data_IF_676289502018
#
_entry.id   IF_676289502018
#
_cell.length_a   1.000
_cell.length_b   1.000
_cell.length_c   1.000
_cell.angle_alpha   90.00
_cell.angle_beta   90.00
_cell.angle_gamma   90.00
#
_symmetry.space_group_name_H-M   'P 1'
#
loop_
_entity.id
_entity.type
_entity.pdbx_description
1 polymer ?
#
# COMPACT_ATOMS: atom_id res chain seq x y z
N UNK A 1 55.26 3.93 -10.42
CA UNK A 1 55.02 3.91 -9.37
C UNK A 1 54.26 4.16 -8.79
N UNK A 2 52.77 3.76 -8.75
CA UNK A 2 51.50 4.06 -7.83
C UNK A 2 51.10 2.85 -6.69
N UNK A 3 50.68 4.02 -6.00
CA UNK A 3 50.66 3.73 -4.23
C UNK A 3 49.72 2.66 -3.82
N UNK A 4 49.87 1.72 -2.80
CA UNK A 4 48.76 0.99 -2.34
C UNK A 4 47.83 1.49 -1.42
N UNK A 5 46.23 1.11 -1.68
CA UNK A 5 45.21 1.25 -0.79
C UNK A 5 43.72 -0.12 -1.53
N UNK A 6 43.65 -0.60 -0.43
CA UNK A 6 42.16 -1.85 -0.91
C UNK A 6 42.28 -2.54 -1.94
N UNK A 7 42.36 -3.73 -1.58
CA UNK A 7 41.39 -5.05 -2.45
C UNK A 7 40.01 -5.21 -1.57
N UNK A 8 39.09 -4.23 -2.45
CA UNK A 8 38.12 -4.58 -2.46
C UNK A 8 37.67 -5.59 -3.78
N UNK A 9 38.04 -6.52 -3.86
CA UNK A 9 38.04 -7.27 -5.13
C UNK A 9 36.83 -8.11 -4.80
N UNK A 10 36.19 -7.70 -5.56
CA UNK A 10 34.70 -8.06 -5.60
C UNK A 10 35.15 -9.45 -6.99
N UNK A 11 34.99 -11.03 -6.34
CA UNK A 11 35.22 -12.15 -7.05
C UNK A 11 34.17 -12.13 -7.80
N UNK A 12 34.07 -11.59 -9.59
CA UNK A 12 32.93 -11.81 -10.53
C UNK A 12 32.85 -13.54 -10.34
N UNK A 13 32.11 -13.95 -9.68
CA UNK A 13 31.33 -15.49 -9.91
C UNK A 13 30.70 -16.01 -8.67
N UNK A 14 30.14 -15.44 -8.62
CA UNK A 14 29.31 -16.04 -7.87
C UNK A 14 27.46 -14.92 -7.86
N UNK A 15 26.89 -15.14 -9.02
CA UNK A 15 25.78 -14.82 -9.29
C UNK A 15 25.13 -16.00 -9.13
N UNK A 16 23.48 -15.24 -8.31
CA UNK A 16 22.79 -16.18 -7.96
C UNK A 16 22.50 -17.08 -6.97
N UNK A 17 22.58 -16.03 -5.97
CA UNK A 17 21.44 -16.81 -4.63
C UNK A 17 21.37 -15.29 -4.22
N UNK A 18 20.28 -14.76 -4.78
CA UNK A 18 19.45 -13.73 -4.54
C UNK A 18 19.04 -14.34 -3.64
N UNK A 19 18.91 -14.28 -2.00
CA UNK A 19 17.36 -14.10 -1.37
C UNK A 19 16.51 -13.29 -1.85
N UNK A 20 15.52 -13.39 -2.80
CA UNK A 20 14.57 -13.23 -2.85
C UNK A 20 13.94 -13.26 -1.26
N UNK A 21 13.84 -11.99 -0.52
CA UNK A 21 12.85 -12.41 0.38
C UNK A 21 11.28 -12.68 -0.12
N UNK A 22 10.73 -13.66 0.62
CA UNK A 22 9.40 -14.14 -0.67
C UNK A 22 8.64 -12.83 -0.17
N UNK A 23 8.05 -12.77 -1.73
CA UNK A 23 6.94 -11.81 -2.00
C UNK A 23 5.89 -11.92 -1.26
N UNK A 24 5.44 -13.04 -0.92
CA UNK A 24 4.60 -13.47 -0.03
C UNK A 24 4.56 -12.56 1.42
N UNK A 25 5.54 -12.09 2.11
CA UNK A 25 5.95 -11.34 3.36
C UNK A 25 5.67 -9.71 2.87
N UNK A 26 5.72 -9.25 2.01
CA UNK A 26 5.65 -7.53 1.40
C UNK A 26 3.84 -7.86 0.85
N UNK A 27 3.20 -9.00 0.69
CA UNK A 27 2.10 -9.30 0.20
C UNK A 27 1.42 -8.93 1.47
N UNK A 28 1.82 -10.08 2.43
CA UNK A 28 0.88 -9.79 3.85
C UNK A 28 1.14 -8.78 4.54
N UNK A 29 2.01 -8.07 4.44
CA UNK A 29 2.31 -6.27 5.29
C UNK A 29 1.24 -5.51 4.30
N UNK A 30 1.30 -5.42 3.19
CA UNK A 30 0.29 -4.98 2.09
C UNK A 30 -1.07 -5.28 2.46
N UNK A 31 -1.37 -6.52 2.63
CA UNK A 31 -2.69 -6.90 3.24
C UNK A 31 -3.23 -6.65 4.32
N UNK A 32 -2.56 -6.74 5.28
CA UNK A 32 -2.64 -6.34 6.42
C UNK A 32 -3.14 -4.57 7.14
N UNK A 33 -2.55 -3.97 6.29
CA UNK A 33 -2.51 -2.49 6.33
C UNK A 33 -4.08 -1.79 5.50
N UNK A 34 -3.80 -2.59 4.42
CA UNK A 34 -5.55 -1.75 3.95
C UNK A 34 -5.96 -3.03 3.70
N UNK A 35 -6.30 -3.88 4.76
CA UNK A 35 -7.23 -5.08 5.49
C UNK A 35 -8.70 -4.44 5.54
N UNK A 36 -8.91 -3.48 6.13
CA UNK A 36 -10.06 -1.99 5.93
C UNK A 36 -10.89 -2.36 4.31
N UNK A 37 -10.03 -1.40 3.95
CA UNK A 37 -10.52 -1.45 2.47
C UNK A 37 -10.94 -2.87 1.65
N UNK A 38 -9.86 -3.67 1.97
CA UNK A 38 -10.20 -5.30 1.42
C UNK A 38 -11.32 -5.23 1.88
N UNK A 39 -12.06 -5.23 3.00
CA UNK A 39 -13.31 -6.12 3.51
C UNK A 39 -14.03 -5.02 3.29
N UNK A 40 -14.32 -3.62 3.20
CA UNK A 40 -15.19 -3.18 3.19
C UNK A 40 -15.86 -2.60 1.60
N UNK A 41 -14.65 -3.01 0.49
CA UNK A 41 -15.61 -2.82 -0.94
C UNK A 41 -15.95 -4.08 -0.54
N UNK A 42 -16.30 -5.41 -0.70
CA UNK A 42 -16.52 -6.54 -0.68
C UNK A 42 -18.39 -6.30 -0.08
N UNK A 43 -18.37 -5.77 1.13
CA UNK A 43 -19.25 -5.88 1.82
C UNK A 43 -20.35 -5.22 1.26
N UNK A 44 -19.38 -4.14 0.99
CA UNK A 44 -20.73 -2.53 -0.09
C UNK A 44 -21.35 -3.12 -1.26
N UNK A 45 -20.62 -3.73 -2.07
CA UNK A 45 -20.97 -4.39 -3.14
C UNK A 45 -21.72 -5.73 -2.77
N UNK A 46 -21.99 -6.60 -1.54
CA UNK A 46 -22.82 -7.74 -1.45
C UNK A 46 -24.04 -6.80 -1.00
N UNK A 47 -23.65 -5.85 0.34
CA UNK A 47 -24.87 -4.94 0.42
C UNK A 47 -26.17 -4.40 -0.68
N UNK A 48 -24.85 -3.53 -1.74
CA UNK A 48 -25.94 -3.04 -2.72
C UNK A 48 -26.48 -4.20 -3.48
N UNK A 49 -26.06 -5.53 -3.90
CA UNK A 49 -26.19 -6.32 -4.54
C UNK A 49 -28.05 -6.65 -3.85
N UNK A 50 -27.51 -7.10 -2.71
CA UNK A 50 -28.78 -8.20 -1.72
C UNK A 50 -29.69 -6.88 -2.10
N UNK A 51 -29.62 -5.61 -1.56
CA UNK A 51 -30.65 -4.59 -1.88
C UNK A 51 -31.34 -4.53 -3.35
N UNK A 52 -30.42 -4.19 -4.34
CA UNK A 52 -31.78 -4.40 -5.66
C UNK A 52 -32.00 -5.87 -5.74
N UNK A 53 -31.38 -6.91 -5.34
CA UNK A 53 -31.99 -8.35 -5.60
C UNK A 53 -33.60 -8.60 -4.62
N UNK A 54 -33.47 -7.88 -3.54
CA UNK A 54 -34.20 -7.96 -2.72
C UNK A 54 -35.89 -7.37 -3.46
N UNK A 55 -35.41 -5.90 -3.98
CA UNK A 55 -36.46 -4.97 -4.74
C UNK A 55 -37.12 -5.62 -6.38
N UNK A 56 -36.24 -6.49 -7.00
CA UNK A 56 -36.82 -7.51 -7.68
C UNK A 56 -38.05 -8.09 -7.93
N UNK A 57 -38.93 -8.36 -8.52
CA UNK A 57 -39.79 -8.78 -8.20
C UNK A 57 -39.68 -11.11 -8.90
N UNK A 58 -39.95 -11.70 -7.90
CA UNK A 58 -39.88 -12.81 -8.36
C UNK A 58 -40.19 -13.29 -9.58
N UNK A 59 -39.54 -13.64 -10.64
CA UNK A 59 -40.18 -14.67 -11.50
C UNK A 59 -40.27 -16.48 -11.50
N UNK A 60 -41.22 -16.92 -11.74
CA UNK A 60 -41.96 -18.15 -11.49
C UNK A 60 -41.80 -19.18 -12.94
N UNK A 61 -41.53 -20.57 -13.07
CA UNK A 61 -41.86 -20.78 -14.45
C UNK A 61 -42.94 -22.33 -14.01
N UNK A 62 -43.86 -22.44 -15.50
CA UNK A 62 -44.22 -23.16 -14.86
C UNK A 62 -44.14 -24.18 -16.65
N UNK A 63 -43.81 -25.39 -16.20
CA UNK A 63 -43.42 -26.55 -17.53
C UNK A 63 -44.70 -27.56 -17.36
N UNK A 64 -44.67 -28.23 -19.01
CA UNK A 64 -45.07 -29.33 -19.34
C UNK A 64 -44.46 -29.82 -20.07
N UNK A 65 -45.04 -31.38 -20.62
CA UNK A 65 -44.36 -32.40 -21.14
C UNK A 65 -45.15 -32.55 -22.39
N UNK A 66 -45.31 -32.69 -23.52
CA UNK A 66 -46.22 -32.70 -24.59
C UNK A 66 -45.17 -33.87 -25.47
N UNK A 67 -46.30 -35.14 -25.20
CA UNK A 67 -45.85 -36.37 -25.82
C UNK A 67 -46.33 -36.32 -27.61
N UNK A 68 -45.31 -36.70 -28.38
CA UNK A 68 -45.39 -36.90 -29.66
C UNK A 68 -45.19 -37.91 -30.29
N UNK A 69 -46.53 -39.31 -30.75
CA UNK A 69 -46.02 -40.14 -31.31
C UNK A 69 -46.31 -40.31 -32.99
N UNK A 70 -46.03 -40.96 -33.14
CA UNK A 70 -46.44 -41.12 -34.41
C UNK A 70 -46.66 -42.89 -35.17
N UNK A 71 -48.08 -43.11 -35.33
CA UNK A 71 -48.23 -44.96 -35.46
C UNK A 71 -47.82 -45.25 -36.73
N UNK A 72 -47.27 -46.53 -36.64
CA UNK A 72 -46.37 -47.09 -37.51
C UNK A 72 -45.11 -46.80 -37.67
N UNK A 73 -44.13 -46.25 -36.62
CA UNK A 73 -42.58 -45.82 -36.26
C UNK A 73 -42.29 -46.88 -35.32
N UNK A 74 -40.86 -47.56 -35.46
CA UNK A 74 -40.64 -48.75 -34.50
C UNK A 74 -38.73 -48.34 -33.97
N UNK A 75 -38.58 -47.35 -33.25
CA UNK A 75 -39.61 -47.62 -31.82
C UNK A 75 -40.54 -46.11 -32.42
N UNK A 76 -41.68 -46.28 -31.61
CA UNK A 76 -42.66 -44.84 -31.80
C UNK A 76 -41.82 -43.89 -31.37
N UNK A 77 -41.23 -43.51 -31.79
CA UNK A 77 -40.61 -42.39 -31.67
C UNK A 77 -40.93 -41.15 -32.87
N UNK A 78 -41.11 -39.58 -32.65
CA UNK A 78 -41.35 -38.56 -33.08
C UNK A 78 -40.11 -38.07 -34.22
N UNK A 79 -40.35 -38.14 -35.34
CA UNK A 79 -39.17 -38.08 -36.03
C UNK A 79 -38.66 -36.37 -36.00
N UNK A 80 -37.60 -35.88 -36.36
CA UNK A 80 -36.96 -34.47 -35.96
C UNK A 80 -37.69 -33.75 -36.59
N UNK A 81 -37.98 -33.75 -37.67
CA UNK A 81 -38.99 -32.76 -38.92
C UNK A 81 -40.40 -33.21 -38.15
N UNK A 82 -40.86 -34.07 -37.70
CA UNK A 82 -42.57 -34.17 -37.00
C UNK A 82 -42.76 -33.17 -35.77
N UNK A 83 -41.43 -33.12 -34.96
CA UNK A 83 -41.39 -32.43 -33.69
C UNK A 83 -40.82 -30.68 -33.58
N UNK A 84 -40.34 -30.87 -34.96
CA UNK A 84 -39.81 -29.30 -35.30
C UNK A 84 -41.29 -28.69 -36.16
N UNK A 85 -42.11 -29.58 -36.73
CA UNK A 85 -43.28 -29.00 -37.31
C UNK A 85 -44.27 -28.59 -35.68
N UNK A 86 -44.30 -29.43 -34.67
CA UNK A 86 -45.14 -29.73 -33.74
C UNK A 86 -44.81 -28.32 -32.89
N UNK A 87 -43.11 -28.20 -32.64
CA UNK A 87 -43.29 -26.63 -32.22
C UNK A 87 -43.47 -25.76 -32.76
N UNK A 88 -43.46 -25.41 -34.09
CA UNK A 88 -44.29 -23.85 -34.54
C UNK A 88 -45.32 -24.43 -34.55
N UNK A 89 -46.28 -25.06 -34.73
CA UNK A 89 -47.25 -24.91 -34.37
C UNK A 89 -47.45 -24.64 -32.79
N UNK A 90 -47.07 -25.56 -31.99
CA UNK A 90 -47.01 -24.96 -30.52
C UNK A 90 -47.05 -22.87 -30.41
N UNK A 91 -45.99 -22.55 -31.03
CA UNK A 91 -45.28 -21.33 -31.48
C UNK A 91 -46.38 -20.51 -31.98
N UNK A 92 -47.09 -20.93 -32.84
CA UNK A 92 -48.22 -20.65 -34.11
C UNK A 92 -49.23 -19.62 -33.25
N UNK A 93 -49.48 -18.15 -33.70
CA UNK A 93 -50.22 -17.21 -33.27
C UNK A 93 -51.52 -18.11 -33.16
N UNK A 94 -51.99 -18.79 -33.95
CA UNK A 94 -53.37 -19.54 -33.84
C UNK A 94 -53.41 -20.42 -32.30
N UNK A 95 -52.59 -20.80 -31.79
CA UNK A 95 -52.18 -21.18 -30.44
C UNK A 95 -52.39 -20.28 -29.53
N UNK A 96 -51.46 -19.15 -29.75
CA UNK A 96 -51.22 -17.84 -28.60
C UNK A 96 -52.62 -17.18 -28.44
N UNK A 97 -53.35 -17.32 -29.51
CA UNK A 97 -54.43 -16.50 -29.91
C UNK A 97 -55.30 -16.82 -28.70
N UNK A 98 -55.80 -18.06 -29.23
CA UNK A 98 -56.88 -19.22 -28.12
C UNK A 98 -56.12 -19.15 -26.77
N UNK A 99 -55.26 -19.03 -26.30
CA UNK A 99 -54.76 -19.19 -24.75
C UNK A 99 -54.85 -17.03 -24.23
N UNK A 100 -54.54 -16.41 -25.26
CA UNK A 100 -54.77 -14.91 -24.70
C UNK A 100 -56.26 -14.95 -24.64
N UNK A 101 -57.42 -15.27 -25.57
CA UNK A 101 -58.74 -15.14 -25.74
C UNK A 101 -59.38 -15.92 -24.43
N UNK A 102 -58.68 -16.66 -24.14
CA UNK A 102 -59.19 -17.77 -23.00
C UNK A 102 -59.24 -17.39 -21.50
N UNK A 103 -57.90 -17.14 -21.60
CA UNK A 103 -57.59 -16.49 -19.88
C UNK A 103 -57.66 -14.92 -19.78
N UNK A 104 -58.19 -13.99 -21.07
CA UNK A 104 -58.08 -12.48 -20.76
C UNK A 104 -56.94 -12.00 -20.55
N UNK A 105 -56.14 -12.72 -21.11
CA UNK A 105 -54.39 -12.06 -20.73
C UNK A 105 -54.65 -10.52 -21.07
N UNK A 106 -53.22 -9.62 -20.89
CA UNK A 106 -53.41 -8.29 -20.87
C UNK A 106 -52.70 -8.57 -22.25
N UNK A 107 -51.86 -9.21 -22.92
CA UNK A 107 -50.39 -9.18 -23.70
C UNK A 107 -51.68 -9.72 -25.13
N UNK A 108 -50.85 -9.13 -26.09
CA UNK A 108 -51.19 -9.91 -27.38
C UNK A 108 -50.59 -10.82 -27.81
N UNK A 109 -51.15 -11.43 -28.68
CA UNK A 109 -50.68 -12.92 -28.80
C UNK A 109 -49.14 -13.21 -29.59
N UNK A 110 -48.83 -12.31 -30.41
CA UNK A 110 -46.99 -12.45 -30.70
C UNK A 110 -45.76 -11.94 -29.54
N UNK A 111 -47.19 -11.48 -28.20
CA UNK A 111 -46.05 -11.09 -27.28
C UNK A 111 -45.98 -12.36 -26.46
N UNK A 112 -47.07 -13.62 -26.66
CA UNK A 112 -47.46 -14.48 -25.76
C UNK A 112 -46.27 -15.59 -26.39
N UNK A 113 -46.36 -15.74 -27.82
CA UNK A 113 -45.56 -16.50 -28.45
C UNK A 113 -44.43 -16.33 -27.88
N UNK A 114 -43.68 -14.93 -27.83
CA UNK A 114 -42.41 -15.05 -27.63
C UNK A 114 -42.12 -14.94 -26.23
N UNK A 115 -42.77 -15.41 -25.28
CA UNK A 115 -42.59 -15.72 -24.15
C UNK A 115 -42.84 -17.51 -23.49
N UNK A 116 -43.66 -18.06 -24.41
CA UNK A 116 -43.25 -19.13 -24.30
C UNK A 116 -42.12 -19.66 -24.97
N UNK A 117 -42.00 -20.35 -24.42
CA UNK A 117 -40.50 -21.64 -24.59
C UNK A 117 -40.66 -22.89 -25.11
N UNK A 118 -40.77 -23.53 -25.88
CA UNK A 118 -40.75 -24.73 -26.56
C UNK A 118 -38.85 -25.19 -26.67
N UNK A 119 -39.03 -26.08 -26.43
CA UNK A 119 -37.94 -26.84 -26.53
C UNK A 119 -38.50 -28.18 -26.67
N UNK A 120 -36.91 -28.95 -27.61
CA UNK A 120 -37.24 -29.86 -28.46
C UNK A 120 -35.67 -31.09 -27.63
N UNK A 121 -35.89 -32.38 -27.63
CA UNK A 121 -34.93 -32.93 -27.50
C UNK A 121 -34.79 -34.46 -28.36
N UNK A 122 -33.47 -34.38 -29.09
CA UNK A 122 -33.47 -35.07 -30.24
C UNK A 122 -33.54 -36.28 -29.70
N UNK A 123 -33.26 -36.79 -28.98
CA UNK A 123 -33.75 -38.37 -28.25
C UNK A 123 -34.57 -38.57 -27.62
N UNK A 124 -35.61 -37.72 -27.61
CA UNK A 124 -37.23 -37.50 -27.15
C UNK A 124 -38.51 -37.37 -27.81
N UNK A 125 -39.12 -38.29 -27.40
CA UNK A 125 -40.17 -38.09 -28.11
C UNK A 125 -40.95 -36.68 -27.67
N UNK A 126 -40.85 -35.91 -26.79
CA UNK A 126 -41.26 -34.72 -25.41
C UNK A 126 -40.87 -33.63 -25.65
N UNK A 127 -41.70 -32.87 -26.10
CA UNK A 127 -42.16 -31.49 -26.50
C UNK A 127 -42.02 -30.55 -24.61
N UNK A 128 -41.10 -30.00 -24.17
CA UNK A 128 -40.81 -28.60 -22.84
C UNK A 128 -41.63 -27.93 -23.51
N UNK A 129 -43.02 -27.82 -23.04
CA UNK A 129 -42.96 -26.22 -22.97
C UNK A 129 -43.13 -25.28 -21.94
N UNK A 130 -42.83 -24.41 -21.54
CA UNK A 130 -42.43 -23.66 -20.34
C UNK A 130 -42.96 -21.83 -20.78
N UNK A 131 -43.30 -20.87 -19.63
CA UNK A 131 -43.33 -19.68 -19.30
C UNK A 131 -43.48 -19.00 -18.04
N UNK A 132 -42.66 -18.07 -18.50
CA UNK A 132 -42.17 -17.59 -16.84
C UNK A 132 -43.28 -16.09 -16.55
N UNK A 133 -43.66 -16.33 -15.21
CA UNK A 133 -44.69 -15.05 -15.07
C UNK A 133 -44.07 -14.71 -13.46
N UNK A 134 -44.26 -13.66 -13.16
CA UNK A 134 -44.46 -13.67 -11.50
C UNK A 134 -45.45 -13.94 -10.92
N UNK A 135 -46.32 -14.06 -11.49
CA UNK A 135 -47.62 -14.46 -10.86
C UNK A 135 -47.68 -16.50 -11.02
N UNK A 136 -47.26 -17.06 -10.16
CA UNK A 136 -47.62 -18.69 -10.18
C UNK A 136 -48.32 -19.27 -10.94
N UNK A 137 -49.70 -18.52 -10.73
CA UNK A 137 -51.07 -19.47 -11.18
C UNK A 137 -51.15 -18.85 -12.70
N UNK A 138 -50.54 -17.86 -12.67
CA UNK A 138 -51.03 -17.15 -14.33
C UNK A 138 -50.28 -18.02 -15.21
N UNK A 139 -48.80 -18.51 -14.45
CA UNK A 139 -48.17 -19.25 -15.46
C UNK A 139 -48.28 -21.18 -15.61
N UNK A 140 -49.08 -21.25 -14.42
CA UNK A 140 -49.56 -22.59 -14.54
C UNK A 140 -50.74 -22.40 -15.46
N UNK A 141 -51.64 -21.32 -15.39
CA UNK A 141 -52.74 -21.80 -16.30
C UNK A 141 -52.46 -21.11 -17.99
N UNK A 142 -51.77 -20.55 -18.42
CA UNK A 142 -51.47 -20.05 -19.67
C UNK A 142 -50.26 -21.58 -19.89
N UNK A 143 -49.58 -22.19 -19.42
CA UNK A 143 -49.20 -23.34 -19.87
C UNK A 143 -50.29 -24.80 -20.27
N UNK A 144 -51.09 -24.97 -18.85
CA UNK A 144 -52.24 -25.44 -19.26
C UNK A 144 -53.00 -25.33 -20.71
N UNK A 145 -53.71 -24.02 -20.60
CA UNK A 145 -54.45 -23.89 -21.62
C UNK A 145 -53.40 -23.57 -22.93
N UNK A 146 -51.94 -23.79 -23.08
CA UNK A 146 -51.23 -23.79 -24.46
C UNK A 146 -51.26 -25.15 -24.94
N UNK A 147 -51.48 -25.98 -23.89
CA UNK A 147 -51.52 -27.95 -24.08
C UNK A 147 -52.84 -28.22 -24.92
N UNK A 148 -54.24 -27.25 -24.16
CA UNK A 148 -55.43 -27.69 -24.14
C UNK A 148 -55.69 -26.98 -26.11
N UNK A 149 -55.10 -25.74 -25.82
CA UNK A 149 -55.44 -25.00 -27.33
C UNK A 149 -54.55 -25.77 -28.55
N UNK A 150 -53.13 -26.54 -28.30
CA UNK A 150 -52.36 -26.82 -28.93
C UNK A 150 -52.98 -27.91 -29.40
N UNK A 151 -53.52 -29.20 -28.82
CA UNK A 151 -54.78 -30.60 -28.67
C UNK A 151 -56.06 -30.20 -30.21
N UNK A 152 -56.16 -29.45 -29.62
CA UNK A 152 -57.65 -28.38 -30.54
C UNK A 152 -56.81 -27.94 -31.82
N UNK A 153 -56.07 -27.28 -32.29
CA UNK A 153 -55.36 -26.97 -33.49
C UNK A 153 -54.68 -28.09 -33.80
N UNK A 154 -54.28 -29.16 -33.42
CA UNK A 154 -53.82 -30.14 -34.19
C UNK A 154 -54.63 -31.38 -34.40
N UNK A 155 -55.72 -31.64 -33.88
CA UNK A 155 -56.82 -32.02 -34.39
C UNK A 155 -57.48 -31.68 -35.28
N UNK A 156 -57.96 -30.39 -35.18
CA UNK A 156 -58.61 -29.44 -36.46
C UNK A 156 -57.61 -29.93 -37.66
N UNK A 157 -56.12 -29.42 -37.59
CA UNK A 157 -55.59 -29.57 -38.94
C UNK A 157 -54.65 -30.36 -39.38
N UNK A 158 -54.64 -31.66 -38.56
CA UNK A 158 -53.43 -32.72 -39.05
C UNK A 158 -54.09 -34.08 -38.46
N UNK A 159 -55.54 -34.32 -38.36
CA UNK A 159 -56.30 -35.63 -38.03
C UNK A 159 -55.56 -36.11 -36.62
N UNK A 160 -54.61 -35.84 -35.45
CA UNK A 160 -54.53 -36.32 -34.56
C UNK A 160 -55.64 -36.88 -33.52
N UNK A 161 -55.16 -38.07 -32.84
CA UNK A 161 -56.95 -38.79 -32.05
C UNK A 161 -55.30 -38.62 -30.49
N UNK A 162 -56.66 -38.64 -29.51
CA UNK A 162 -56.73 -38.09 -28.28
C UNK A 162 -55.76 -39.69 -27.55
N UNK A 163 -55.94 -40.74 -28.50
CA UNK A 163 -56.15 -42.05 -27.72
C UNK A 163 -55.09 -43.22 -28.43
N UNK A 164 -54.02 -43.53 -27.75
CA UNK A 164 -52.99 -44.76 -28.25
C UNK A 164 -53.92 -46.02 -28.64
N UNK A 165 -54.70 -46.21 -28.81
CA UNK A 165 -55.82 -47.70 -28.52
C UNK A 165 -56.55 -47.93 -29.44
N UNK A 166 -56.15 -47.13 -30.57
CA UNK A 166 -57.04 -47.56 -32.31
C UNK A 166 -56.16 -47.84 -33.14
N UNK A 167 -56.07 -49.21 -33.93
CA UNK A 167 -55.16 -49.53 -35.63
C UNK A 167 -56.11 -48.78 -36.60
N UNK A 168 -55.41 -47.90 -37.15
CA UNK A 168 -55.38 -47.06 -38.59
C UNK A 168 -54.60 -46.22 -39.13
N UNK A 169 -54.50 -45.87 -40.05
CA UNK A 169 -53.39 -45.55 -41.41
C UNK A 169 -53.00 -44.65 -40.69
N UNK A 170 -52.05 -44.29 -39.87
CA UNK A 170 -50.75 -42.88 -39.85
C UNK A 170 -51.99 -42.00 -38.71
N UNK A 171 -51.98 -42.30 -37.51
CA UNK A 171 -52.21 -41.28 -36.51
C UNK A 171 -51.00 -40.83 -35.65
N UNK A 172 -51.16 -39.67 -35.79
CA UNK A 172 -50.10 -38.42 -35.15
C UNK A 172 -50.93 -39.14 -33.52
N UNK A 173 -50.40 -38.89 -32.90
CA UNK A 173 -50.80 -38.79 -31.08
C UNK A 173 -50.48 -37.35 -30.27
N UNK A 174 -51.14 -36.83 -29.86
CA UNK A 174 -50.49 -35.81 -29.19
C UNK A 174 -51.30 -35.49 -27.68
N UNK A 175 -50.34 -36.30 -26.84
CA UNK A 175 -51.02 -35.84 -25.34
C UNK A 175 -50.24 -35.48 -24.41
N UNK A 176 -50.80 -34.98 -23.43
CA UNK A 176 -49.87 -34.66 -22.13
C UNK A 176 -49.20 -35.43 -21.80
N UNK A 177 -47.93 -36.16 -21.37
CA UNK A 177 -47.43 -36.80 -21.08
C UNK A 177 -47.22 -36.17 -19.38
N UNK A 178 -46.40 -35.59 -18.82
CA UNK A 178 -46.19 -34.38 -18.10
C UNK A 178 -47.57 -33.50 -17.52
N UNK A 179 -48.05 -33.49 -16.52
CA UNK A 179 -49.03 -31.90 -16.69
C UNK A 179 -48.39 -30.99 -16.14
N UNK A 180 -49.04 -29.82 -16.07
CA UNK A 180 -48.72 -28.55 -16.16
C UNK A 180 -48.31 -28.27 -14.62
N UNK A 181 -47.08 -28.23 -14.68
CA UNK A 181 -46.62 -28.05 -12.73
C UNK A 181 -45.46 -26.73 -12.94
N UNK A 182 -45.69 -26.11 -11.57
CA UNK A 182 -44.35 -25.48 -11.22
C UNK A 182 -43.12 -26.06 -11.12
N UNK A 183 -41.89 -25.64 -11.24
CA UNK A 183 -40.62 -25.73 -11.19
C UNK A 183 -40.38 -25.32 -10.04
N UNK A 184 -39.41 -26.08 -9.03
CA UNK A 184 -39.17 -25.45 -7.87
C UNK A 184 -38.46 -24.72 -8.03
N UNK A 185 -38.89 -23.66 -6.94
CA UNK A 185 -37.92 -21.92 -6.49
C UNK A 185 -38.53 -21.19 -7.54
N UNK A 186 -37.85 -20.26 -7.42
CA UNK A 186 -37.77 -18.63 -8.00
C UNK A 186 -36.49 -19.06 -9.35
N UNK A 187 -37.10 -18.79 -10.69
CA UNK A 187 -36.19 -18.60 -11.61
C UNK A 187 -34.83 -17.54 -11.49
N UNK A 188 -35.67 -16.62 -11.33
CA UNK A 188 -34.88 -15.35 -11.41
C UNK A 188 -35.49 -14.18 -10.32
N UNK A 189 -34.79 -13.49 -9.13
CA UNK A 189 -33.16 -13.36 -9.45
C UNK A 189 -32.72 -14.46 -8.85
N UNK A 190 -31.82 -15.27 -8.77
CA UNK A 190 -30.96 -15.97 -8.02
C UNK A 190 -29.84 -15.42 -7.07
N UNK A 191 -30.45 -15.52 -5.90
CA UNK A 191 -29.78 -14.54 -4.90
C UNK A 191 -28.49 -15.15 -4.72
N UNK A 192 -28.15 -16.70 -4.52
CA UNK A 192 -26.70 -16.92 -4.06
C UNK A 192 -25.50 -17.05 -5.58
N UNK A 193 -26.23 -16.83 -6.36
CA UNK A 193 -25.29 -16.61 -7.87
C UNK A 193 -25.06 -15.10 -7.75
N UNK A 194 -25.81 -14.34 -7.98
CA UNK A 194 -26.09 -13.09 -7.79
C UNK A 194 -24.87 -11.97 -6.65
N UNK A 195 -25.41 -12.70 -5.42
CA UNK A 195 -24.29 -12.36 -4.23
C UNK A 195 -22.92 -12.76 -4.11
N UNK A 196 -22.86 -14.05 -5.24
CA UNK A 196 -21.48 -14.72 -4.67
C UNK A 196 -20.67 -13.89 -5.78
N UNK A 197 -21.31 -13.71 -7.09
CA UNK A 197 -20.66 -12.37 -8.15
C UNK A 197 -20.31 -11.60 -7.85
N UNK A 198 -21.37 -10.46 -6.83
CA UNK A 198 -21.24 -8.95 -6.10
C UNK A 198 -19.83 -9.27 -5.19
N UNK A 199 -19.94 -10.24 -4.38
CA UNK A 199 -18.45 -10.82 -3.43
C UNK A 199 -17.37 -10.70 -4.42
N UNK A 200 -17.15 -11.25 -5.26
CA UNK A 200 -15.90 -11.19 -6.06
C UNK A 200 -15.72 -10.55 -7.06
N UNK A 201 -16.53 -9.83 -7.68
CA UNK A 201 -16.19 -8.23 -7.90
C UNK A 201 -15.91 -7.42 -7.25
N UNK A 202 -16.45 -7.42 -6.14
CA UNK A 202 -16.30 -6.40 -4.71
C UNK A 202 -14.47 -7.13 -4.55
N UNK A 203 -14.49 -7.70 -4.26
CA UNK A 203 -13.01 -8.06 -3.50
C UNK A 203 -11.81 -7.86 -4.93
N UNK A 204 -12.21 -8.21 -5.98
CA UNK A 204 -10.91 -7.52 -6.99
C UNK A 204 -11.14 -5.88 -7.33
N UNK A 205 -12.07 -5.23 -7.00
CA UNK A 205 -12.53 -4.22 -6.75
C UNK A 205 -11.72 -3.36 -5.24
N UNK A 206 -11.59 -4.11 -4.55
CA UNK A 206 -11.22 -3.93 -3.19
C UNK A 206 -9.83 -3.85 -3.06
N UNK A 207 -9.22 -4.76 -4.21
CA UNK A 207 -7.79 -5.27 -4.30
C UNK A 207 -6.93 -4.21 -5.38
N UNK A 208 -7.80 -3.66 -6.17
CA UNK A 208 -7.43 -2.76 -7.12
C UNK A 208 -7.44 -1.40 -6.18
N UNK A 209 -8.44 -1.28 -5.57
CA UNK A 209 -8.51 0.20 -5.11
C UNK A 209 -7.30 0.31 -3.58
N UNK A 210 -7.26 -0.84 -3.25
CA UNK A 210 -6.08 -0.73 -2.02
C UNK A 210 -4.32 -0.83 -2.52
N UNK A 211 -4.62 -1.45 -3.84
CA UNK A 211 -3.21 -1.16 -4.53
C UNK A 211 -3.09 0.22 -5.10
N UNK A 212 -3.93 0.85 -5.45
CA UNK A 212 -3.91 2.08 -5.77
C UNK A 212 -3.72 3.26 -4.42
N UNK A 213 -4.17 3.37 -3.30
CA UNK A 213 -4.06 3.86 -2.44
C UNK A 213 -2.13 3.34 -1.72
N UNK A 214 -1.59 2.40 -1.71
CA UNK A 214 -0.73 1.82 -1.49
C UNK A 214 0.38 2.76 -2.50
N UNK A 215 -0.09 2.46 -4.02
CA UNK A 215 1.27 3.53 -4.50
C UNK A 215 1.22 4.80 -5.27
N UNK A 216 0.26 5.31 -4.42
CA UNK A 216 -0.18 7.09 -3.88
C UNK A 216 0.84 7.22 -2.86
N UNK A 217 1.15 6.18 -2.22
CA UNK A 217 2.17 6.54 -0.80
C UNK A 217 3.94 6.08 -1.10
N UNK A 218 4.22 7.48 -1.72
CA UNK A 218 5.67 7.18 -1.57
C UNK A 218 6.35 7.82 -0.53
N UNK A 219 5.90 6.92 0.66
CA UNK A 219 6.95 7.14 1.97
C UNK A 219 8.09 5.99 1.70
N UNK A 220 9.20 6.23 2.39
CA UNK A 220 10.57 5.57 2.65
C UNK A 220 9.93 4.63 3.81
N UNK A 221 9.88 3.12 3.87
CA UNK A 221 9.46 2.14 4.90
C UNK A 221 10.21 1.17 5.06
N UNK A 222 11.19 0.83 4.22
CA UNK A 222 12.50 0.01 4.22
C UNK A 222 13.99 0.53 4.07
N UNK A 223 14.90 0.31 5.01
CA UNK A 223 16.38 0.27 4.50
C UNK A 223 16.66 0.17 2.77
N UNK A 224 16.61 -0.68 2.32
CA UNK A 224 16.74 -1.15 0.89
C UNK A 224 15.42 0.33 0.32
N UNK A 225 14.62 0.61 0.44
CA UNK A 225 14.06 1.88 -0.23
C UNK A 225 14.55 3.15 0.05
N UNK A 226 15.39 3.27 1.35
CA UNK A 226 15.89 4.12 1.36
C UNK A 226 17.31 4.46 0.85
N UNK A 227 18.29 3.41 0.83
CA UNK A 227 19.11 3.28 -0.19
C UNK A 227 18.92 3.15 -1.41
N UNK A 228 17.84 2.75 -2.44
CA UNK A 228 17.64 3.23 -3.49
C UNK A 228 17.08 4.02 -3.56
N UNK A 229 16.26 5.54 -2.78
CA UNK A 229 16.01 6.39 -3.03
C UNK A 229 16.75 7.77 -3.37
N UNK A 230 18.08 7.45 -2.10
CA UNK A 230 18.73 8.29 -1.72
C UNK A 230 20.16 7.52 -2.81
N UNK A 231 20.37 6.74 -3.18
CA UNK A 231 21.31 6.24 -3.90
C UNK A 231 22.61 6.31 -2.94
N UNK A 232 22.42 6.49 -1.75
CA UNK A 232 23.51 6.38 -0.31
C UNK A 232 23.44 5.03 0.62
N UNK A 233 24.71 4.49 0.96
CA UNK A 233 24.40 3.40 2.06
C UNK A 233 23.60 3.72 3.33
N UNK A 234 23.32 3.14 3.59
CA UNK A 234 22.39 3.40 5.38
C UNK A 234 23.59 3.01 6.79
N UNK A 235 24.51 3.67 7.23
CA UNK A 235 25.29 3.68 7.72
C UNK A 235 24.78 3.47 9.44
N UNK A 236 23.47 4.17 10.02
CA UNK A 236 22.88 3.85 11.08
C UNK A 236 21.38 3.53 10.88
N UNK A 237 20.72 2.71 11.69
CA UNK A 237 19.36 3.23 11.83
C UNK A 237 19.25 2.99 13.43
N UNK A 238 18.33 3.90 14.00
CA UNK A 238 17.56 4.60 15.20
C UNK A 238 16.23 4.08 15.24
N UNK A 239 16.15 3.52 16.41
CA UNK A 239 14.64 2.97 16.92
C UNK A 239 13.60 4.20 17.25
N UNK A 240 12.42 3.46 16.93
CA UNK A 240 11.17 4.72 17.46
C UNK A 240 11.35 4.76 18.94
N UNK A 241 11.40 6.13 19.56
CA UNK A 241 11.27 6.28 20.54
C UNK A 241 12.63 6.78 21.22
N UNK A 242 13.88 6.75 20.13
CA UNK A 242 15.26 7.41 20.61
C UNK A 242 14.56 8.60 21.42
N UNK A 243 15.43 8.72 22.18
CA UNK A 243 15.35 10.33 23.09
C UNK A 243 16.10 11.49 22.24
N UNK A 244 14.61 12.26 22.08
CA UNK A 244 14.79 13.48 21.41
C UNK A 244 16.15 14.46 21.70
N UNK A 245 16.22 14.35 23.01
CA UNK A 245 17.43 15.06 23.97
C UNK A 245 18.05 14.04 24.57
N UNK A 246 19.82 14.14 24.46
CA UNK A 246 20.10 13.39 25.00
C UNK A 246 20.37 13.34 26.45
N UNK A 247 20.94 12.33 26.89
CA UNK A 247 21.01 12.57 28.77
C UNK A 247 22.42 13.26 28.84
N UNK A 248 22.46 14.40 29.33
CA UNK A 248 23.86 15.03 29.76
C UNK A 248 23.92 14.55 30.70
N UNK A 249 22.90 14.85 31.80
CA UNK A 249 23.41 15.14 33.42
C UNK A 249 22.88 14.07 33.77
N UNK A 250 23.10 12.26 33.57
CA UNK A 250 22.48 11.72 34.08
C UNK A 250 22.77 10.05 33.20
N UNK A 251 23.26 8.96 33.59
CA UNK A 251 23.11 7.84 32.72
C UNK A 251 21.75 8.21 31.69
N UNK A 252 22.42 7.08 30.49
CA UNK A 252 21.59 7.34 28.74
C UNK A 252 20.33 6.92 29.47
N UNK A 253 19.48 7.24 29.43
CA UNK A 253 17.73 7.02 29.48
C UNK A 253 17.26 6.52 28.51
N UNK A 254 18.28 6.33 27.37
CA UNK A 254 17.46 5.52 25.80
C UNK A 254 16.93 4.20 26.08
N UNK A 255 15.94 3.15 25.71
CA UNK A 255 15.93 2.30 26.22
C UNK A 255 17.18 1.47 25.30
N UNK A 256 17.23 -0.05 25.65
CA UNK A 256 18.43 -0.52 25.75
C UNK A 256 19.10 -0.41 23.93
N UNK A 257 17.65 -0.90 23.62
CA UNK A 257 17.31 -0.75 21.76
C UNK A 257 18.12 0.42 21.29
N UNK A 258 18.02 1.72 22.16
CA UNK A 258 18.40 2.79 20.99
C UNK A 258 19.54 3.01 21.63
N UNK A 259 20.53 2.88 22.54
CA UNK A 259 21.86 2.94 23.17
C UNK A 259 22.73 2.05 22.00
N UNK A 260 22.48 0.66 22.15
CA UNK A 260 23.12 -0.10 20.91
C UNK A 260 23.46 0.29 18.94
N UNK A 261 21.71 1.01 19.02
CA UNK A 261 21.61 1.28 17.76
C UNK A 261 22.44 2.47 17.72
N UNK A 262 22.53 3.55 18.68
CA UNK A 262 23.87 4.92 18.71
C UNK A 262 25.44 4.32 18.70
N UNK A 263 25.50 3.48 19.48
CA UNK A 263 26.87 2.89 19.34
C UNK A 263 27.09 2.37 18.10
N UNK A 264 26.22 1.46 17.61
CA UNK A 264 26.42 1.03 16.52
C UNK A 264 27.05 2.68 15.26
N UNK A 265 26.17 3.20 15.13
CA UNK A 265 26.76 3.89 14.56
C UNK A 265 27.35 4.61 14.75
N UNK A 266 28.23 4.76 16.32
CA UNK A 266 29.41 5.66 16.37
C UNK A 266 30.42 4.52 16.04
N UNK A 267 30.39 3.39 16.14
CA UNK A 267 31.38 2.04 15.47
C UNK A 267 31.55 2.36 13.91
N UNK A 268 30.40 2.49 13.74
CA UNK A 268 30.48 2.31 11.80
C UNK A 268 31.15 4.33 10.89
N UNK A 269 30.91 4.78 12.14
CA UNK A 269 31.62 6.06 11.45
C UNK A 269 33.35 5.56 11.98
N UNK A 270 33.11 5.57 12.93
CA UNK A 270 34.97 5.54 13.57
C UNK A 270 35.67 4.55 12.49
N UNK A 271 34.91 3.32 11.69
CA UNK A 271 35.45 2.84 10.75
C UNK A 271 35.40 3.06 9.63
N UNK A 272 34.47 4.10 9.25
CA UNK A 272 34.89 4.91 8.35
C UNK A 272 36.18 6.14 7.91
N UNK A 273 36.00 6.45 9.30
CA UNK A 273 36.91 7.72 9.97
C UNK A 273 38.69 7.27 10.48
N UNK A 274 39.00 5.64 9.73
CA UNK A 274 40.06 5.17 10.31
C UNK A 274 41.17 5.54 8.96
N UNK A 275 42.25 6.03 9.56
CA UNK A 275 43.46 6.48 9.03
C UNK A 275 43.48 8.12 8.77
N UNK A 276 42.26 9.01 8.92
CA UNK A 276 42.32 10.51 9.13
C UNK A 276 42.90 11.07 10.07
N UNK A 277 42.79 12.06 10.88
CA UNK A 277 43.42 12.56 11.97
C UNK A 277 42.12 13.80 12.23
N UNK A 278 41.31 13.80 11.53
CA UNK A 278 39.93 14.23 11.98
C UNK A 278 39.25 14.41 10.82
N UNK A 279 37.69 13.94 11.53
CA UNK A 279 36.42 14.23 10.72
C UNK A 279 35.63 14.72 10.62
N UNK A 280 35.73 15.93 9.63
CA UNK A 280 33.85 16.74 9.52
C UNK A 280 33.14 16.33 8.72
N UNK A 281 31.85 16.24 9.42
CA UNK A 281 30.83 15.56 9.09
C UNK A 281 29.61 16.19 8.94
N UNK A 282 28.74 16.97 7.50
CA UNK A 282 27.31 17.46 7.67
C UNK A 282 26.55 16.51 7.91
N UNK A 283 25.73 16.98 8.83
CA UNK A 283 24.42 16.50 8.84
C UNK A 283 22.76 17.29 8.73
N UNK A 284 22.12 16.54 7.54
CA UNK A 284 20.88 17.60 7.01
C UNK A 284 20.51 16.37 7.06
N UNK A 285 18.81 16.97 6.35
CA UNK A 285 17.97 16.36 6.22
C UNK A 285 17.11 16.30 5.04
N UNK A 286 16.26 15.85 4.20
CA UNK A 286 15.49 16.44 3.11
C UNK A 286 14.13 17.66 3.74
N UNK A 287 13.60 17.33 5.20
CA UNK A 287 13.05 18.69 5.36
C UNK A 287 13.00 18.55 7.00
N UNK A 288 13.25 19.67 7.53
CA UNK A 288 13.01 19.98 9.01
C UNK A 288 12.62 18.84 9.84
N UNK A 289 11.24 18.26 9.38
CA UNK A 289 10.46 17.39 10.30
C UNK A 289 11.22 16.12 10.23
N UNK A 290 12.64 15.62 9.72
CA UNK A 290 13.61 14.44 10.06
C UNK A 290 14.12 14.73 11.00
N UNK A 291 14.02 15.89 11.72
CA UNK A 291 14.87 16.16 13.18
C UNK A 291 16.07 15.99 13.03
N UNK A 292 17.18 16.35 12.12
CA UNK A 292 18.42 16.31 12.12
C UNK A 292 19.46 16.64 13.02
N UNK A 293 18.87 17.50 14.14
CA UNK A 293 19.26 18.00 15.29
C UNK A 293 19.21 16.71 16.71
N UNK A 294 18.59 16.58 16.18
CA UNK A 294 18.39 15.46 18.07
C UNK A 294 19.32 14.58 17.32
N UNK A 295 19.48 13.85 15.98
CA UNK A 295 20.76 12.65 15.67
C UNK A 295 22.05 13.62 16.05
N UNK A 296 21.91 14.68 15.44
CA UNK A 296 23.38 15.32 16.08
C UNK A 296 24.15 15.16 17.54
N UNK A 297 22.78 15.99 18.66
CA UNK A 297 22.96 16.31 19.71
C UNK A 297 23.18 14.61 20.02
N UNK A 298 22.87 13.81 19.91
CA UNK A 298 23.15 12.46 20.39
C UNK A 298 24.33 11.69 20.05
N UNK A 299 24.40 11.82 18.62
CA UNK A 299 25.72 11.28 18.32
C UNK A 299 26.70 12.11 19.03
N UNK A 300 26.83 12.71 18.89
CA UNK A 300 27.40 14.24 19.52
C UNK A 300 27.67 13.31 21.14
N UNK A 301 27.23 13.64 22.11
CA UNK A 301 26.95 13.08 23.44
C UNK A 301 27.96 11.61 23.46
N UNK A 302 27.17 10.57 22.51
CA UNK A 302 27.81 9.15 22.30
C UNK A 302 29.88 8.96 21.97
N UNK A 303 29.67 9.48 20.99
CA UNK A 303 31.13 9.97 20.66
C UNK A 303 31.95 10.46 21.50
N UNK A 304 31.55 11.55 22.51
CA UNK A 304 32.23 12.42 23.31
C UNK A 304 32.59 11.15 24.30
N UNK A 305 31.49 10.70 24.38
CA UNK A 305 31.25 9.37 25.96
C UNK A 305 32.17 8.09 25.62
N UNK A 306 32.41 8.11 23.89
CA UNK A 306 33.54 7.05 23.73
C UNK A 306 35.12 7.81 24.26
N UNK A 307 34.83 8.90 24.32
CA UNK A 307 36.44 9.36 24.85
C UNK A 307 36.87 10.41 23.63
N UNK A 308 36.09 10.51 22.57
CA UNK A 308 36.31 11.11 21.46
C UNK A 308 36.40 12.93 21.83
N UNK A 309 37.44 13.81 21.37
CA UNK A 309 37.21 15.10 21.13
C UNK A 309 35.96 15.50 20.14
N UNK A 310 34.90 16.23 20.16
CA UNK A 310 34.10 16.58 19.56
C UNK A 310 33.10 17.77 19.73
N UNK A 311 33.54 18.49 18.33
CA UNK A 311 33.49 20.06 17.86
C UNK A 311 31.44 20.15 17.24
N UNK A 312 30.57 20.09 18.23
CA UNK A 312 29.44 20.59 17.15
C UNK A 312 29.34 21.99 16.37
N UNK A 313 28.73 22.77 15.38
CA UNK A 313 28.28 23.53 15.04
C UNK A 313 27.08 23.69 14.76
N UNK A 314 25.85 24.43 15.10
CA UNK A 314 24.72 24.58 14.61
C UNK A 314 24.87 25.80 13.91
N UNK A 315 24.63 25.51 12.57
CA UNK A 315 24.48 25.90 11.22
C UNK A 315 22.93 26.63 11.07
N UNK A 316 22.39 26.34 12.31
CA UNK A 316 20.54 26.69 11.65
C UNK A 316 20.13 27.96 12.78
N UNK A 317 21.35 28.99 11.71
CA UNK A 317 20.94 29.91 12.73
C UNK A 317 18.84 30.41 12.71
N UNK A 318 18.22 29.71 11.38
CA UNK A 318 16.53 30.50 11.45
C UNK A 318 16.00 29.13 13.01
N UNK A 319 16.19 28.38 13.66
CA UNK A 319 15.65 27.51 14.43
C UNK A 319 16.85 27.09 15.13
N UNK A 320 17.68 27.63 15.62
CA UNK A 320 18.56 27.07 16.95
C UNK A 320 18.29 26.11 17.49
N UNK A 321 18.84 25.13 18.08
CA UNK A 321 18.17 23.99 18.91
C UNK A 321 19.47 23.08 19.79
N UNK A 322 20.38 22.72 18.78
CA UNK A 322 21.49 22.36 19.62
C UNK A 322 22.49 22.93 20.99
N UNK A 323 21.75 24.23 21.14
CA UNK A 323 21.79 24.71 22.87
C UNK A 323 20.95 24.01 23.55
N UNK A 324 20.01 23.98 23.68
CA UNK A 324 18.78 23.52 24.12
C UNK A 324 19.42 21.46 24.26
N UNK A 325 19.10 21.46 23.24
CA UNK A 325 19.31 19.64 23.41
C UNK A 325 20.51 19.11 24.10
N UNK A 326 21.45 19.97 24.38
CA UNK A 326 22.65 20.00 24.92
C UNK A 326 22.97 20.30 26.12
N UNK A 327 21.64 21.06 26.94
CA UNK A 327 21.59 22.12 28.23
C UNK A 327 22.87 22.73 27.87
N UNK A 328 22.94 23.59 27.24
CA UNK A 328 24.20 24.83 27.06
C UNK A 328 23.24 26.20 27.17
N UNK A 329 22.95 26.24 28.27
CA UNK A 329 22.31 28.19 28.30
C UNK A 329 22.50 28.80 27.20
N UNK A 330 21.37 29.54 26.46
CA UNK A 330 21.40 30.23 25.21
C UNK A 330 22.13 30.95 25.65
N UNK A 331 23.41 31.78 25.47
CA UNK A 331 23.58 33.12 25.14
C UNK A 331 23.79 34.05 24.02
N UNK A 332 23.78 34.96 24.29
CA UNK A 332 23.47 35.90 22.74
C UNK A 332 24.85 35.72 21.85
N UNK A 333 26.21 35.12 21.93
CA UNK A 333 27.00 35.22 21.30
C UNK A 333 26.84 33.36 20.45
N UNK A 334 27.54 33.58 19.17
CA UNK A 334 27.43 31.82 18.69
C UNK A 334 28.05 32.47 17.28
N UNK A 335 27.52 30.87 16.59
CA UNK A 335 28.32 31.15 14.96
C UNK A 335 27.64 32.54 13.95
N UNK A 336 26.32 32.92 14.45
CA UNK A 336 25.92 34.55 13.82
C UNK A 336 26.88 35.58 14.02
N UNK A 337 27.33 35.25 15.37
CA UNK A 337 28.13 36.61 15.82
C UNK A 337 29.87 36.42 15.50
N UNK A 338 30.40 35.24 14.98
CA UNK A 338 31.29 34.88 15.02
C UNK A 338 31.64 35.47 13.34
N UNK A 339 30.74 35.11 12.15
CA UNK A 339 30.33 35.33 10.80
C UNK A 339 30.40 36.61 10.29
N UNK A 340 29.53 37.68 11.17
CA UNK A 340 28.97 38.74 10.93
C UNK A 340 29.76 39.75 11.92
N UNK A 341 29.84 39.52 13.29
CA UNK A 341 30.62 40.54 13.76
C UNK A 341 32.03 40.55 14.73
N UNK A 342 32.33 39.53 13.56
CA UNK A 342 34.03 39.17 13.73
C UNK A 342 34.49 38.57 15.27
N UNK A 343 33.72 38.27 15.86
CA UNK A 343 33.95 37.63 17.18
C UNK A 343 34.88 36.38 17.32
N UNK A 344 36.23 36.36 18.27
CA UNK A 344 37.13 35.28 17.92
C UNK A 344 35.98 33.73 18.55
N UNK A 345 35.97 32.83 17.05
CA UNK A 345 35.27 32.03 17.38
C UNK A 345 35.23 30.70 18.49
N UNK A 346 36.71 31.01 19.43
CA UNK A 346 36.76 30.42 20.51
C UNK A 346 36.35 30.99 21.83
N UNK A 347 35.96 32.18 21.98
CA UNK A 347 34.99 33.23 22.46
C UNK A 347 33.90 32.49 22.34
N UNK A 348 32.91 32.05 21.15
CA UNK A 348 31.53 32.10 21.71
C UNK A 348 31.46 30.05 21.49
N UNK A 349 33.04 29.73 21.74
CA UNK A 349 32.45 27.99 22.42
C UNK A 349 32.23 27.72 23.61
N UNK A 350 31.66 26.77 23.86
CA UNK A 350 30.86 26.44 25.13
C UNK A 350 30.97 25.12 25.12
N UNK A 351 31.74 24.63 26.43
CA UNK A 351 31.75 23.32 26.59
C UNK A 351 30.87 23.05 27.07
N UNK A 352 30.02 21.65 26.51
CA UNK A 352 29.07 20.95 27.31
C UNK A 352 29.33 19.68 28.51
N UNK A 353 28.97 20.11 29.49
CA UNK A 353 28.67 19.04 30.98
C UNK A 353 28.57 18.08 30.50
N UNK A 354 29.46 16.82 30.48
CA UNK A 354 28.87 15.15 30.33
C UNK A 354 28.70 14.78 31.58
N UNK A 355 28.44 14.04 32.41
CA UNK A 355 28.25 13.50 33.76
C UNK A 355 29.28 11.72 33.25
N UNK A 356 30.17 11.97 33.85
CA UNK A 356 30.76 10.76 33.56
C UNK A 356 30.65 9.60 34.42
N UNK A 357 30.57 8.15 33.58
CA UNK A 357 30.01 7.00 34.71
C UNK A 357 30.74 7.28 36.12
N UNK A 358 28.86 6.97 36.76
CA UNK A 358 29.40 7.06 38.41
C UNK A 358 30.01 5.53 38.70
N UNK A 359 31.18 5.76 39.57
CA UNK A 359 31.75 4.55 39.74
C UNK A 359 30.86 5.06 41.21
N UNK A 360 29.75 3.90 42.01
CA UNK A 360 29.95 4.51 43.41
C UNK A 360 31.31 4.26 44.06
N UNK A 361 31.39 5.26 44.78
CA UNK A 361 32.54 5.37 45.87
C UNK A 361 33.44 6.90 45.98
N UNK A 362 33.20 7.66 46.90
CA UNK A 362 33.64 8.69 47.79
C UNK A 362 34.08 9.61 46.26
N UNK A 363 32.78 10.60 46.68
CA UNK A 363 33.62 12.53 46.20
C UNK A 363 34.67 12.73 47.41
N UNK A 364 35.64 13.01 46.22
CA UNK A 364 36.77 14.36 46.82
C UNK A 364 37.80 14.65 46.19
N UNK A 365 38.14 14.67 44.89
CA UNK A 365 38.86 14.97 43.93
C UNK A 365 38.42 15.82 42.62
N UNK A 366 38.37 16.73 42.56
CA UNK A 366 37.46 17.74 41.50
C UNK A 366 38.74 17.81 40.46
N UNK A 367 39.85 17.12 40.19
CA UNK A 367 40.64 17.06 38.97
C UNK A 367 41.38 16.22 38.63
N UNK A 368 41.12 15.02 38.53
CA UNK A 368 41.96 13.78 38.11
C UNK A 368 40.40 12.37 37.52
N UNK A 369 41.29 12.30 36.51
CA UNK A 369 40.86 11.36 35.53
C UNK A 369 39.55 12.00 34.63
N UNK A 370 38.97 12.73 33.66
CA UNK A 370 37.99 12.58 33.23
C UNK A 370 38.13 11.44 31.87
N UNK A 371 37.17 10.17 32.24
CA UNK A 371 37.31 8.92 31.15
C UNK A 371 37.14 9.11 30.19
N UNK A 372 36.10 10.10 29.24
CA UNK A 372 35.70 10.53 28.36
C UNK A 372 36.18 11.49 27.61
N UNK A 373 35.53 11.81 26.52
CA UNK A 373 36.28 13.03 25.26
C UNK A 373 36.10 14.63 25.55
N UNK A 374 35.63 15.29 25.49
CA UNK A 374 35.71 17.15 25.24
C UNK A 374 34.12 17.11 24.31
N UNK A 375 33.43 17.57 24.15
CA UNK A 375 32.05 17.97 23.53
C UNK A 375 32.20 19.46 23.62
N UNK A 376 32.53 20.57 22.86
CA UNK A 376 32.76 21.70 22.61
C UNK A 376 31.04 22.00 21.46
N UNK A 377 30.10 23.36 22.15
CA UNK A 377 29.28 23.70 21.05
C UNK A 377 29.67 24.60 20.51
N UNK A 378 29.70 25.08 19.04
CA UNK A 378 29.48 26.66 18.82
C UNK A 378 27.83 26.83 18.56
N UNK A 379 27.05 27.32 19.47
CA UNK A 379 25.80 27.49 18.95
C UNK A 379 25.22 28.53 18.19
N UNK A 380 24.32 28.59 17.25
CA UNK A 380 24.00 29.24 16.19
C UNK A 380 23.98 30.84 16.49
N UNK A 381 23.51 31.10 17.63
CA UNK A 381 23.39 32.41 18.43
C UNK A 381 22.13 32.89 18.73
N UNK A 382 21.97 34.06 19.02
CA UNK A 382 20.46 34.64 18.88
C UNK A 382 20.35 35.18 16.87
N UNK A 383 19.48 34.51 16.20
CA UNK A 383 18.89 35.22 15.08
C UNK A 383 18.95 36.40 15.13
N UNK A 384 19.08 37.24 14.09
CA UNK A 384 19.01 38.39 13.84
C UNK A 384 17.16 39.05 13.94
N UNK A 385 16.76 40.15 14.67
CA UNK A 385 15.28 40.61 14.63
C UNK A 385 14.68 40.24 13.06
N UNK A 386 15.19 41.17 12.15
CA UNK A 386 14.98 41.04 10.82
C UNK A 386 14.56 39.34 9.71
N UNK A 387 15.27 38.40 10.40
CA UNK A 387 14.99 37.19 9.76
C UNK A 387 15.78 37.26 8.48
N UNK A 388 16.76 37.73 8.11
CA UNK A 388 17.29 38.00 6.71
C UNK A 388 18.70 36.81 7.14
N UNK A 389 18.78 36.33 8.13
CA UNK A 389 20.27 35.78 8.79
C UNK A 389 20.94 34.87 7.53
N UNK A 390 21.98 35.44 6.89
CA UNK A 390 22.80 34.61 5.72
C UNK A 390 23.85 34.24 6.11
N UNK A 391 24.05 33.04 6.46
CA UNK A 391 25.45 32.81 6.43
C UNK A 391 26.66 33.01 5.86
N UNK A 392 27.70 33.56 5.61
CA UNK A 392 28.38 33.53 4.63
C UNK A 392 29.63 32.43 4.74
N UNK A 393 29.30 32.03 3.25
CA UNK A 393 29.91 30.24 3.03
C UNK A 393 31.50 30.54 3.33
N UNK A 394 32.10 31.62 2.89
CA UNK A 394 33.37 31.69 2.86
C UNK A 394 33.96 31.82 4.65
N UNK A 395 33.41 32.32 5.01
CA UNK A 395 33.29 32.97 6.78
C UNK A 395 33.45 31.52 7.21
N UNK A 396 32.02 30.80 7.40
CA UNK A 396 31.58 29.57 7.51
C UNK A 396 33.16 28.43 7.63
N UNK A 397 33.50 28.29 6.08
CA UNK A 397 34.14 27.46 6.07
C UNK A 397 35.64 27.38 6.62
N UNK A 398 36.00 28.75 7.02
CA UNK A 398 37.28 29.69 8.02
C UNK A 398 37.04 28.95 9.09
N UNK A 399 36.41 29.22 9.70
CA UNK A 399 35.61 29.03 10.91
C UNK A 399 35.73 27.32 11.23
N UNK A 400 35.10 26.15 10.95
CA UNK A 400 35.03 25.07 10.44
C UNK A 400 36.44 24.77 10.54
N UNK A 401 37.27 25.50 9.19
CA UNK A 401 38.79 24.68 9.24
C UNK A 401 39.72 24.81 10.80
N UNK A 402 39.40 26.37 10.88
CA UNK A 402 40.40 26.92 11.84
C UNK A 402 39.68 25.92 13.29
N UNK A 403 38.39 25.43 13.21
CA UNK A 403 37.90 25.18 15.04
C UNK A 403 38.32 22.98 14.57
N UNK A 404 38.29 22.81 13.15
CA UNK A 404 38.17 21.03 13.15
C UNK A 404 39.66 20.23 13.55
N UNK A 405 40.50 21.43 13.69
CA UNK A 405 42.00 21.23 13.89
C UNK A 405 41.85 20.61 15.28
N UNK A 406 41.14 20.83 16.28
CA UNK A 406 41.44 20.58 17.64
C UNK A 406 40.48 19.86 18.25
N UNK A 407 39.53 18.72 16.90
CA UNK A 407 38.78 17.66 17.62
C UNK A 407 38.91 16.31 16.58
N UNK A 408 38.89 15.37 17.27
CA UNK A 408 38.64 14.35 16.21
C UNK A 408 37.23 13.97 14.93
N UNK A 409 36.26 14.86 15.71
CA UNK A 409 35.12 14.79 15.23
C UNK A 409 34.27 15.98 14.77
N UNK A 410 34.48 16.63 13.93
CA UNK A 410 33.39 17.93 13.85
C UNK A 410 32.01 17.52 13.17
N UNK A 411 30.95 18.11 14.16
CA UNK A 411 29.63 17.51 13.59
C UNK A 411 29.04 18.94 13.13
N UNK A 412 28.54 19.03 12.10
CA UNK A 412 28.36 20.14 11.43
C UNK A 412 26.84 20.04 11.41
N UNK A 413 25.47 20.92 12.41
CA UNK A 413 23.98 20.44 12.29
C UNK A 413 23.81 21.82 10.71
N UNK A 414 22.86 21.09 10.37
CA UNK A 414 22.27 22.27 9.09
C UNK A 414 20.73 21.91 9.03
N UNK A 415 20.34 22.68 8.69
CA UNK A 415 18.84 22.82 8.20
C UNK A 415 18.31 21.90 6.75
N UNK A 416 17.23 21.64 6.94
CA UNK A 416 16.60 20.22 5.70
C UNK A 416 16.71 20.86 4.74
N UNK A 417 17.80 20.75 3.51
CA UNK A 417 18.09 20.81 2.20
C UNK A 417 16.85 21.37 1.36
N UNK A 418 15.85 20.71 1.47
CA UNK A 418 15.06 21.04 0.34
C UNK A 418 13.91 22.32 1.56
N UNK A 419 14.04 22.80 2.48
CA UNK A 419 13.39 24.05 3.01
C UNK A 419 14.28 24.97 2.94
N UNK A 420 15.84 24.71 3.04
CA UNK A 420 16.49 26.21 3.14
C UNK A 420 18.05 25.71 2.74
N UNK A 421 18.59 25.88 1.34
CA UNK A 421 19.43 25.34 0.66
C UNK A 421 20.74 25.69 1.09
N UNK A 422 20.72 27.50 1.36
CA UNK A 422 22.34 28.01 1.13
C UNK A 422 23.14 27.74 2.25
N UNK A 423 22.16 27.04 3.32
CA UNK A 423 23.21 26.93 4.61
C UNK A 423 24.09 25.46 4.59
N UNK A 424 23.63 24.60 4.20
CA UNK A 424 23.89 23.25 3.97
C UNK A 424 24.78 23.02 2.68
N UNK A 425 24.16 23.78 1.40
CA UNK A 425 24.83 23.32 0.27
C UNK A 425 26.26 24.33 0.03
N UNK A 426 26.53 25.31 0.80
CA UNK A 426 27.53 25.97 1.07
C UNK A 426 28.85 25.52 1.41
N UNK A 427 28.23 24.19 2.20
CA UNK A 427 29.20 23.16 3.28
C UNK A 427 29.55 21.81 2.60
N UNK A 428 28.72 21.44 2.17
CA UNK A 428 28.13 20.54 1.56
C UNK A 428 29.65 19.39 0.54
N UNK A 429 30.10 20.31 -0.23
CA UNK A 429 31.32 20.11 -0.95
C UNK A 429 32.92 19.76 -0.33
N UNK A 430 32.98 20.67 0.74
CA UNK A 430 34.30 20.52 1.43
C UNK A 430 34.28 20.22 2.98
N UNK A 431 33.47 19.51 3.27
CA UNK A 431 33.19 18.43 4.18
C UNK A 431 33.60 17.17 3.73
N UNK A 432 34.02 16.00 4.92
CA UNK A 432 34.91 14.40 4.47
C UNK A 432 33.41 14.05 3.83
N UNK A 433 32.34 13.92 4.88
CA UNK A 433 31.24 13.41 4.47
C UNK A 433 30.03 13.80 4.95
N UNK A 434 28.25 13.99 4.04
CA UNK A 434 27.30 14.55 4.38
C UNK A 434 26.80 13.13 4.97
N UNK A 435 25.90 13.47 6.18
CA UNK A 435 24.99 12.67 6.78
C UNK A 435 23.56 13.32 6.44
N UNK A 436 22.77 12.22 5.95
CA UNK A 436 21.48 12.49 5.72
C UNK A 436 20.68 11.97 6.78
N UNK A 437 19.12 12.59 7.28
CA UNK A 437 18.61 11.85 8.32
C UNK A 437 17.64 11.68 7.15
N UNK A 438 17.13 10.75 7.35
CA UNK A 438 15.51 9.79 7.05
C UNK A 438 14.48 9.66 8.46
N UNK A 439 13.38 9.82 7.85
CA UNK A 439 12.45 9.24 9.02
C UNK A 439 11.60 8.32 8.07
N UNK A 440 11.70 6.72 8.83
CA UNK A 440 10.69 6.15 8.14
C UNK A 440 9.28 6.23 8.69
N UNK A 441 8.81 5.87 7.40
CA UNK A 441 6.98 6.09 6.98
C UNK A 441 6.98 7.75 6.90
N UNK A 442 7.73 8.73 7.25
CA UNK A 442 7.51 10.00 7.25
C UNK A 442 8.31 10.39 5.56
N UNK A 443 9.47 10.70 5.42
CA UNK A 443 10.28 10.89 4.26
C UNK A 443 9.71 10.32 3.19
N UNK A 444 10.01 11.16 1.95
CA UNK A 444 9.15 10.25 0.80
C UNK A 444 9.96 10.11 -0.29
N UNK A 445 10.08 9.28 -1.18
CA UNK A 445 10.99 9.07 -2.23
C UNK A 445 11.50 9.95 -3.24
N UNK A 446 10.03 11.05 -3.47
CA UNK A 446 10.67 12.34 -4.11
C UNK A 446 11.34 13.14 -3.53
N UNK A 447 11.33 13.31 -2.09
CA UNK A 447 12.49 14.28 -1.61
C UNK A 447 13.80 13.60 -1.60
N UNK A 448 13.82 12.53 -1.07
CA UNK A 448 15.10 11.60 -1.01
C UNK A 448 15.96 11.99 -2.41
N UNK A 449 14.98 11.63 -4.01
CA UNK A 449 15.84 11.75 -5.36
C UNK A 449 16.08 13.32 -5.46
N UNK A 450 15.11 13.72 -5.02
CA UNK A 450 15.71 15.72 -5.00
C UNK A 450 16.91 16.02 -4.11
N UNK A 451 17.07 15.66 -2.68
CA UNK A 451 18.29 15.63 -2.22
C UNK A 451 19.52 14.50 -2.95
N UNK A 452 19.37 13.18 -3.62
CA UNK A 452 20.27 13.16 -3.96
C UNK A 452 21.08 13.78 -5.00
N UNK A 453 20.06 14.45 -6.03
CA UNK A 453 19.88 15.24 -7.28
C UNK A 453 20.90 16.76 -6.57
N UNK A 454 20.43 17.10 -5.98
CA UNK A 454 21.10 18.40 -5.02
C UNK A 454 22.88 18.19 -4.55
N UNK A 455 22.97 17.02 -3.89
CA UNK A 455 23.79 16.96 -3.52
C UNK A 455 24.95 15.89 -4.77
N UNK A 456 24.45 15.88 -5.37
CA UNK A 456 25.34 15.28 -6.88
C UNK A 456 25.64 16.95 -7.52
N UNK A 457 25.03 17.32 -7.83
CA UNK A 457 25.05 18.84 -8.19
C UNK A 457 26.03 19.75 -7.51
N UNK A 458 26.22 19.47 -6.62
CA UNK A 458 27.19 19.96 -5.65
C UNK A 458 28.47 19.44 -5.53
N UNK A 459 28.63 18.36 -5.78
CA UNK A 459 29.92 17.70 -6.16
C UNK A 459 30.29 16.67 -4.98
N UNK A 460 29.41 16.42 -4.02
CA UNK A 460 29.69 16.13 -2.69
C UNK A 460 30.22 14.36 -2.80
N UNK A 461 31.21 14.24 -2.23
CA UNK A 461 32.20 12.53 -2.68
C UNK A 461 31.41 11.39 -1.79
N UNK A 462 30.93 11.75 -0.28
CA UNK A 462 30.75 10.69 0.57
C UNK A 462 29.23 10.84 0.82
N UNK A 463 28.35 10.33 0.56
CA UNK A 463 27.39 10.53 1.28
C UNK A 463 26.72 9.21 2.08
N UNK A 464 26.32 9.36 3.18
CA UNK A 464 25.54 8.19 3.81
C UNK A 464 24.46 8.65 4.55
N UNK A 465 23.59 7.57 5.41
CA UNK A 465 22.24 7.93 5.47
C UNK A 465 21.71 7.16 7.10
N UNK A 466 21.12 8.23 7.61
CA UNK A 466 20.68 7.56 9.26
C UNK A 466 19.21 7.32 9.16
N UNK A 467 19.02 6.48 9.42
CA UNK A 467 17.12 6.01 9.06
C UNK A 467 16.98 5.68 10.53
N UNK A 468 16.16 7.06 11.02
CA UNK A 468 15.43 7.56 12.44
C UNK A 468 13.88 6.75 12.01
N UNK A 469 13.51 6.74 13.93
CA UNK A 469 11.62 6.01 13.83
C UNK A 469 11.38 4.68 13.10
N UNK A 470 12.67 4.18 12.93
CA UNK A 470 12.44 2.63 12.89
C UNK A 470 11.84 1.64 13.85
N UNK A 471 10.53 0.92 13.36
CA UNK A 471 10.13 -0.16 14.23
C UNK A 471 10.88 -0.84 14.47
N UNK A 472 10.88 -1.31 15.51
CA UNK A 472 11.40 -2.53 16.54
C UNK A 472 10.48 -3.48 16.51
N UNK A 473 10.96 -4.88 16.50
CA UNK A 473 10.27 -6.31 16.23
C UNK A 473 9.25 -5.88 18.07
N UNK A 474 8.38 -5.72 18.03
CA UNK A 474 8.13 -5.86 19.21
C UNK A 474 6.50 -4.40 19.32
N UNK A 475 6.84 -3.84 18.57
CA UNK A 475 5.64 -2.42 18.19
C UNK A 475 5.05 -2.60 16.87
#
# INVERSE_FOLDING_TARGET
MPIPWLPFVCRPGQADLAETSPPLRQFLRFAKRQAWLIALVPVLTVAASAFIVQREASVYRASMGIGVAESGARPPLGSPALMQTMKNILKSNVVAQGVVTQLGLPISSAALSKKIRVQYQPDSSVLNVSYDSTDKSEALSVVGQTGVEFQRVAHERLGVSDSFKRPGPLLIVASVVDPPHLEAGRVSPQPKQTLAFAAILGLALGLILAYARESLDDRIRSRDEAEKAFGAPVVGVLPRGFSHQPSTKGPPQPRQEAQQALQTLCANLEAASSGDDGSTFLVTSPLERDKPADVVANLAVALARGGHDVLCIDADVHRPTLDRLLGVSARTHGLFSVVEDGIPAEAALEEVALAGPSTNGQANDASRARPGGRLLLLPAGAPPADGTAVISSQRLLEIVVQLSARSRYTLIHSPGLLSHMSGAASIAADVDSVLVVARQGRTRREWAENVRLTLKALGTRKIALILTDVRTIGD
#
